data_IF_452706412303
#
_entry.id   IF_452706412303
#
_cell.length_a   1.000
_cell.length_b   1.000
_cell.length_c   1.000
_cell.angle_alpha   90.00
_cell.angle_beta   90.00
_cell.angle_gamma   90.00
#
_symmetry.space_group_name_H-M   'P 1'
#
loop_
_entity.id
_entity.type
_entity.pdbx_description
1 polymer ?
#
# COMPACT_ATOMS: atom_id res chain seq x y z
N UNK A 1 27.75 -5.56 6.38
CA UNK A 1 27.87 -6.51 6.72
C UNK A 1 26.38 -6.57 6.28
N UNK A 2 25.71 -8.13 5.88
CA UNK A 2 24.76 -8.20 5.58
C UNK A 2 23.63 -8.55 6.88
N UNK A 3 22.36 -8.12 7.07
CA UNK A 3 21.66 -8.03 7.96
C UNK A 3 21.38 -9.27 8.90
N UNK A 4 21.34 -10.65 8.03
CA UNK A 4 21.78 -12.10 9.05
C UNK A 4 22.92 -11.65 9.64
N UNK A 5 24.10 -11.37 9.01
CA UNK A 5 25.26 -11.85 9.76
C UNK A 5 25.39 -10.92 11.41
N UNK A 6 24.73 -9.35 10.80
CA UNK A 6 24.39 -8.40 11.94
C UNK A 6 23.34 -8.97 13.39
N UNK A 7 22.44 -9.62 12.83
CA UNK A 7 21.57 -10.11 14.22
C UNK A 7 22.37 -11.91 14.41
N UNK A 8 23.14 -12.25 13.94
CA UNK A 8 23.94 -13.45 14.23
C UNK A 8 24.81 -13.00 15.53
N UNK A 9 25.78 -11.57 15.08
CA UNK A 9 26.41 -11.48 15.90
C UNK A 9 25.70 -10.87 17.08
N UNK A 10 24.60 -9.90 17.20
CA UNK A 10 24.11 -9.50 18.25
C UNK A 10 23.40 -10.77 19.29
N UNK A 11 23.05 -11.82 18.10
CA UNK A 11 22.89 -12.94 19.46
C UNK A 11 24.21 -13.86 20.09
N UNK A 12 25.24 -13.92 19.34
CA UNK A 12 26.59 -14.01 20.22
C UNK A 12 27.02 -13.42 21.38
N UNK A 13 27.20 -11.95 20.85
CA UNK A 13 27.28 -10.70 21.89
C UNK A 13 26.44 -10.43 23.19
N UNK A 14 25.09 -10.52 22.69
CA UNK A 14 24.25 -11.16 24.20
C UNK A 14 24.59 -12.73 24.92
N UNK A 15 24.80 -13.59 24.35
CA UNK A 15 25.41 -14.92 25.15
C UNK A 15 26.51 -14.69 25.54
N UNK A 16 27.26 -14.22 25.04
CA UNK A 16 29.31 -13.93 25.73
C UNK A 16 28.83 -12.98 27.19
N UNK A 17 28.05 -12.36 27.28
CA UNK A 17 27.23 -11.53 28.53
C UNK A 17 26.48 -12.48 29.26
N UNK A 18 26.20 -13.61 29.08
CA UNK A 18 25.18 -14.53 29.98
C UNK A 18 23.68 -14.28 29.89
N UNK A 19 23.66 -13.93 28.42
CA UNK A 19 22.11 -13.70 28.10
C UNK A 19 21.58 -15.00 27.41
N UNK A 20 20.10 -15.07 27.06
CA UNK A 20 19.75 -16.07 26.36
C UNK A 20 18.83 -15.09 25.22
N UNK A 21 19.38 -15.47 24.06
CA UNK A 21 18.79 -15.01 22.90
C UNK A 21 19.18 -15.65 21.24
N UNK A 22 18.15 -15.27 20.67
CA UNK A 22 17.35 -16.04 19.67
C UNK A 22 17.05 -15.50 18.46
N UNK A 23 17.23 -15.86 16.61
CA UNK A 23 16.25 -15.12 16.01
C UNK A 23 14.54 -15.04 16.54
N UNK A 24 13.62 -14.52 15.87
CA UNK A 24 12.49 -14.66 16.24
C UNK A 24 11.13 -14.23 15.00
N UNK A 25 10.33 -14.59 14.96
CA UNK A 25 9.14 -14.28 14.14
C UNK A 25 9.25 -13.98 12.78
N UNK A 26 9.18 -13.30 12.27
CA UNK A 26 8.76 -13.03 10.33
C UNK A 26 10.19 -14.40 9.85
N UNK A 27 11.38 -13.84 10.40
CA UNK A 27 13.05 -13.82 9.85
C UNK A 27 12.59 -15.82 9.65
N UNK A 28 12.33 -16.20 10.94
CA UNK A 28 12.17 -17.75 11.61
C UNK A 28 11.48 -18.61 10.09
N UNK A 29 10.20 -18.22 10.38
CA UNK A 29 8.83 -18.56 9.27
C UNK A 29 10.10 -18.13 8.12
N UNK A 30 10.12 -17.04 7.19
CA UNK A 30 11.26 -16.84 5.96
C UNK A 30 11.79 -17.96 5.55
N UNK A 31 13.16 -18.09 6.81
CA UNK A 31 13.88 -19.24 6.52
C UNK A 31 13.46 -20.35 6.60
N UNK A 32 12.44 -20.71 7.35
CA UNK A 32 12.06 -22.17 6.83
C UNK A 32 11.58 -22.50 5.53
N UNK A 33 10.34 -21.31 5.32
CA UNK A 33 10.33 -21.21 4.21
C UNK A 33 11.37 -21.35 2.62
N UNK A 34 12.60 -21.26 3.32
CA UNK A 34 13.70 -21.11 1.88
C UNK A 34 13.77 -20.09 1.08
N UNK A 35 12.86 -18.58 2.20
CA UNK A 35 12.92 -17.36 1.63
C UNK A 35 13.93 -16.76 2.63
N UNK A 36 14.77 -15.48 1.80
CA UNK A 36 15.74 -14.71 2.31
C UNK A 36 14.83 -13.64 2.96
N UNK A 37 15.06 -13.48 4.34
CA UNK A 37 14.05 -12.29 5.18
C UNK A 37 14.29 -10.94 4.62
N UNK A 38 13.52 -10.40 5.08
CA UNK A 38 12.78 -9.04 4.52
C UNK A 38 14.11 -8.12 6.16
N UNK A 39 13.92 -8.92 6.91
CA UNK A 39 14.47 -8.08 8.00
C UNK A 39 14.18 -9.31 9.11
N UNK A 40 15.54 -9.22 10.06
CA UNK A 40 15.76 -10.17 11.15
C UNK A 40 15.83 -9.37 12.39
N UNK A 41 14.62 -10.11 13.78
CA UNK A 41 14.72 -9.50 15.06
C UNK A 41 15.65 -10.45 15.69
N UNK A 42 15.84 -10.18 16.99
CA UNK A 42 16.13 -10.69 18.40
C UNK A 42 15.42 -10.63 19.44
N UNK A 43 14.81 -12.59 20.21
CA UNK A 43 14.52 -11.98 21.73
C UNK A 43 15.43 -12.51 22.13
N UNK A 44 15.61 -11.66 23.19
CA UNK A 44 16.38 -12.14 24.72
C UNK A 44 15.67 -11.40 25.69
N UNK A 45 16.21 -12.17 27.05
CA UNK A 45 15.98 -12.53 28.07
C UNK A 45 17.17 -10.77 28.94
N UNK A 46 17.63 -10.27 28.36
CA UNK A 46 18.35 -8.88 28.50
C UNK A 46 17.44 -7.71 28.18
N UNK A 47 17.23 -7.21 29.42
CA UNK A 47 16.37 -5.78 29.67
C UNK A 47 16.85 -4.83 28.85
N UNK A 48 16.07 -3.46 28.02
CA UNK A 48 16.93 -2.78 27.53
C UNK A 48 17.82 -2.32 27.66
N UNK A 49 18.32 -1.66 29.43
CA UNK A 49 19.46 -0.94 29.81
C UNK A 49 20.40 -1.71 29.65
N UNK A 50 20.44 -2.97 29.94
CA UNK A 50 21.89 -4.28 29.49
C UNK A 50 21.86 -4.31 27.65
N UNK A 51 20.83 -4.58 26.72
CA UNK A 51 21.67 -4.19 25.51
C UNK A 51 21.98 -3.18 25.00
N UNK A 52 21.85 -1.91 25.75
CA UNK A 52 22.33 -0.82 25.37
C UNK A 52 24.10 -0.40 26.22
N UNK A 53 23.73 -1.11 26.95
CA UNK A 53 25.39 -1.63 27.38
C UNK A 53 26.14 -2.09 26.66
N UNK A 54 25.66 -3.24 25.96
CA UNK A 54 26.40 -4.32 25.11
C UNK A 54 26.79 -3.42 23.68
N UNK A 55 25.81 -2.24 23.08
CA UNK A 55 25.61 -2.18 21.87
C UNK A 55 25.79 -0.66 22.22
N UNK A 56 26.79 -0.14 21.87
CA UNK A 56 27.06 1.47 22.28
C UNK A 56 26.12 2.45 21.31
N UNK A 57 25.93 1.84 20.50
CA UNK A 57 25.18 2.40 19.12
C UNK A 57 23.59 1.86 19.02
N UNK A 58 22.75 2.65 19.58
CA UNK A 58 21.28 1.86 20.06
C UNK A 58 20.48 3.36 19.96
N UNK A 59 19.14 2.99 19.61
CA UNK A 59 17.83 3.92 19.55
C UNK A 59 17.15 3.24 20.49
N UNK A 60 16.45 3.68 21.95
CA UNK A 60 15.02 2.92 22.46
C UNK A 60 14.09 3.43 21.88
N UNK A 61 13.62 2.81 20.56
CA UNK A 61 12.14 2.91 20.17
C UNK A 61 11.14 2.16 21.12
N UNK A 62 10.69 2.59 21.61
CA UNK A 62 9.58 1.81 22.40
C UNK A 62 10.49 0.79 23.76
N UNK A 63 11.34 1.21 24.44
CA UNK A 63 12.29 0.90 25.56
C UNK A 63 11.22 0.40 26.44
N UNK A 64 9.89 1.16 26.69
CA UNK A 64 8.52 0.80 27.92
C UNK A 64 8.14 -0.70 27.39
N UNK A 65 8.43 -0.94 26.44
CA UNK A 65 7.69 -2.32 25.73
C UNK A 65 9.13 -2.96 25.10
N UNK A 66 10.34 -2.96 25.83
CA UNK A 66 11.10 -4.15 25.74
C UNK A 66 12.16 -3.84 24.47
N UNK A 67 11.39 -3.24 23.24
CA UNK A 67 12.62 -2.56 21.95
C UNK A 67 13.21 -2.25 22.46
N UNK A 68 14.79 -2.43 21.47
CA UNK A 68 16.02 -1.31 21.05
C UNK A 68 16.04 -1.97 19.67
N UNK A 69 16.79 -0.47 18.93
CA UNK A 69 17.46 -1.08 17.70
C UNK A 69 18.38 -1.04 17.60
N UNK A 70 19.43 -1.50 17.00
CA UNK A 70 20.72 -1.88 17.11
C UNK A 70 21.09 -1.76 15.63
N UNK A 71 21.92 -0.79 14.88
CA UNK A 71 22.27 -0.71 13.62
C UNK A 71 22.84 -1.46 12.97
N UNK A 72 22.87 -2.13 11.92
CA UNK A 72 23.83 -2.88 11.15
C UNK A 72 25.14 -2.07 10.70
N UNK A 73 26.25 -2.24 11.02
CA UNK A 73 27.51 -1.74 10.49
C UNK A 73 27.08 -1.39 8.86
N UNK A 74 27.75 -0.33 8.50
CA UNK A 74 27.74 0.19 6.93
C UNK A 74 26.61 0.21 6.16
N UNK A 75 25.39 -0.15 6.69
CA UNK A 75 23.94 -0.04 6.06
C UNK A 75 23.83 1.61 6.17
N UNK A 76 22.98 2.58 5.33
CA UNK A 76 22.99 3.26 4.86
C UNK A 76 21.63 3.73 7.25
N UNK A 77 21.75 5.11 7.52
CA UNK A 77 21.25 4.91 8.81
C UNK A 77 20.43 4.91 9.02
N UNK A 78 20.04 3.97 9.85
CA UNK A 78 18.59 3.48 10.82
C UNK A 78 18.04 5.06 11.44
N UNK A 79 16.99 4.98 10.77
CA UNK A 79 16.32 6.23 11.12
C UNK A 79 15.10 5.72 12.01
N UNK A 80 15.08 6.14 13.20
CA UNK A 80 14.44 5.29 13.84
C UNK A 80 12.88 6.57 14.13
N UNK A 81 12.92 7.53 13.33
CA UNK A 81 11.93 8.32 13.38
C UNK A 81 11.48 8.39 11.47
N UNK A 82 11.69 7.68 10.53
CA UNK A 82 11.44 7.60 9.29
C UNK A 82 10.11 8.11 9.04
N UNK A 83 9.99 8.83 8.41
CA UNK A 83 8.62 9.35 7.69
C UNK A 83 7.75 8.52 6.98
N UNK A 84 8.55 7.36 6.63
CA UNK A 84 8.08 6.18 5.23
C UNK A 84 7.58 5.29 6.01
N UNK A 85 5.95 4.65 6.31
CA UNK A 85 5.69 3.87 6.90
C UNK A 85 6.03 2.39 6.04
N UNK A 86 6.73 2.08 5.15
CA UNK A 86 7.39 1.35 4.25
C UNK A 86 8.63 1.11 4.52
N UNK A 87 9.70 2.05 5.59
CA UNK A 87 10.70 1.80 6.27
C UNK A 87 11.13 1.32 7.38
N UNK A 88 10.61 0.01 7.38
CA UNK A 88 10.55 -0.91 8.67
C UNK A 88 11.98 -0.67 9.11
N UNK A 89 12.67 0.12 9.83
CA UNK A 89 13.79 -0.02 10.23
C UNK A 89 15.36 -0.59 9.51
N UNK A 90 14.81 -0.39 8.24
CA UNK A 90 16.47 -0.43 7.15
C UNK A 90 17.47 -0.18 7.68
N UNK A 91 18.44 -0.81 8.07
CA UNK A 91 19.64 -1.06 8.48
C UNK A 91 19.96 -0.82 10.20
N UNK A 92 18.95 -1.65 10.35
CA UNK A 92 19.12 -1.77 11.79
C UNK A 92 18.36 -3.48 11.82
N UNK A 93 18.76 -4.08 13.34
CA UNK A 93 17.97 -5.15 14.11
C UNK A 93 17.31 -5.05 15.15
N UNK A 94 16.10 -5.46 15.09
CA UNK A 94 15.31 -4.85 16.37
C UNK A 94 15.78 -6.44 18.07
N UNK A 95 15.64 -5.40 18.47
CA UNK A 95 16.12 -6.47 19.59
C UNK A 95 15.14 -6.22 20.58
N UNK A 96 14.08 -7.49 20.92
CA UNK A 96 12.98 -7.72 21.96
C UNK A 96 13.51 -8.21 22.74
N UNK A 97 12.76 -7.79 24.49
CA UNK A 97 13.54 -8.37 25.64
C UNK A 97 11.84 -9.19 26.16
N UNK A 98 12.57 -10.43 26.11
CA UNK A 98 11.44 -11.39 26.38
C UNK A 98 10.15 -10.82 27.75
N UNK A 99 9.19 -10.91 26.92
CA UNK A 99 7.88 -10.55 28.23
C UNK A 99 6.69 -10.83 28.05
N UNK A 100 5.74 -11.46 29.47
CA UNK A 100 4.64 -11.63 29.58
C UNK A 100 3.68 -10.11 29.33
N UNK A 101 2.44 -9.93 28.81
CA UNK A 101 1.94 -9.05 28.62
C UNK A 101 0.55 -9.25 29.49
N UNK A 102 0.24 -8.01 30.34
CA UNK A 102 -0.87 -8.10 31.15
C UNK A 102 -2.41 -7.96 30.42
N UNK A 103 -3.46 -7.21 30.75
CA UNK A 103 -4.50 -7.11 30.55
C UNK A 103 -4.06 -5.86 29.43
N UNK A 104 -5.12 -5.87 28.05
CA UNK A 104 -5.14 -4.92 27.15
C UNK A 104 -6.26 -4.03 27.45
N UNK A 105 -6.31 -3.02 27.98
CA UNK A 105 -7.17 -1.69 27.98
C UNK A 105 -7.98 -1.28 26.92
N UNK A 106 -7.23 -0.69 26.02
CA UNK A 106 -7.01 -0.14 24.97
C UNK A 106 -7.09 -0.49 23.02
N UNK A 107 -6.83 -2.12 23.70
CA UNK A 107 -7.02 -3.24 22.41
C UNK A 107 -5.55 -2.95 21.72
N UNK A 108 -4.67 -2.77 22.09
CA UNK A 108 -3.52 -2.34 21.97
C UNK A 108 -2.17 -2.58 22.25
N UNK A 109 -2.16 -1.81 23.22
CA UNK A 109 -1.15 -1.77 24.44
C UNK A 109 -1.32 -2.78 25.47
N UNK A 110 -0.32 -3.60 25.91
CA UNK A 110 -0.62 -4.10 27.62
C UNK A 110 -0.54 -2.67 28.70
N UNK A 111 -1.35 -2.68 29.26
CA UNK A 111 -1.48 -2.01 30.40
C UNK A 111 -0.29 -2.38 31.42
N UNK A 112 0.39 -3.58 31.23
CA UNK A 112 1.26 -3.55 32.45
C UNK A 112 2.54 -4.16 31.46
N UNK A 113 3.54 -4.18 31.33
CA UNK A 113 4.45 -5.37 30.88
C UNK A 113 5.31 -5.93 31.74
N UNK A 114 5.99 -7.20 31.93
CA UNK A 114 6.68 -7.55 32.33
C UNK A 114 7.70 -8.25 31.82
N UNK A 115 8.96 -8.07 31.80
CA UNK A 115 10.01 -8.78 31.47
C UNK A 115 9.80 -10.18 32.36
N UNK A 116 10.60 -11.05 30.96
CA UNK A 116 10.66 -12.45 31.39
C UNK A 116 11.90 -13.06 30.58
N UNK A 117 12.28 -13.85 32.04
CA UNK A 117 13.49 -14.99 31.26
C UNK A 117 13.27 -16.25 30.60
N UNK A 118 11.87 -16.63 30.27
CA UNK A 118 11.39 -17.63 29.76
C UNK A 118 10.92 -17.30 28.26
N UNK A 119 11.57 -17.43 27.19
CA UNK A 119 11.55 -17.24 26.31
C UNK A 119 10.03 -17.68 25.65
N UNK A 120 9.42 -18.78 26.26
CA UNK A 120 7.88 -19.40 26.27
C UNK A 120 6.48 -18.50 26.38
N UNK A 121 7.02 -17.52 27.28
CA UNK A 121 5.96 -16.57 27.71
C UNK A 121 6.22 -15.52 26.52
N UNK A 122 7.17 -14.85 26.18
CA UNK A 122 7.46 -13.86 24.80
C UNK A 122 6.63 -14.45 23.50
N UNK A 123 6.70 -16.33 23.47
CA UNK A 123 6.32 -16.82 22.40
C UNK A 123 4.52 -16.96 22.04
N UNK A 124 4.21 -16.98 23.54
CA UNK A 124 2.81 -17.13 23.82
C UNK A 124 1.96 -15.85 23.56
N UNK A 125 2.46 -14.20 23.66
CA UNK A 125 1.72 -13.84 23.14
C UNK A 125 1.85 -12.79 22.29
N UNK A 126 2.44 -14.12 21.02
CA UNK A 126 2.37 -13.44 19.48
C UNK A 126 0.55 -13.55 19.36
N UNK A 127 0.86 -13.02 18.03
CA UNK A 127 -0.36 -13.61 16.96
C UNK A 127 -0.63 -14.66 16.25
N UNK A 128 0.69 -15.16 15.35
CA UNK A 128 -0.18 -16.50 14.85
C UNK A 128 1.49 -17.66 14.99
N UNK A 129 0.74 -18.37 15.13
CA UNK A 129 1.60 -19.91 15.52
C UNK A 129 3.07 -19.80 14.71
N UNK A 130 2.84 -19.72 13.23
CA UNK A 130 4.02 -19.57 12.08
C UNK A 130 4.69 -18.24 12.38
N UNK A 131 4.79 -17.46 12.64
CA UNK A 131 5.33 -16.18 13.63
C UNK A 131 6.00 -16.28 15.47
N UNK A 132 5.81 -17.96 16.04
CA UNK A 132 5.69 -17.98 17.27
C UNK A 132 6.92 -19.09 17.39
N UNK A 133 7.85 -18.81 16.87
CA UNK A 133 9.22 -19.51 16.65
C UNK A 133 10.05 -18.88 16.58
N UNK A 134 11.58 -19.62 17.25
CA UNK A 134 12.72 -18.76 17.83
C UNK A 134 13.31 -19.91 17.14
N UNK A 135 14.11 -19.38 16.23
CA UNK A 135 16.05 -20.14 15.95
C UNK A 135 17.00 -19.69 16.80
N UNK A 136 17.71 -20.66 16.90
CA UNK A 136 19.27 -20.68 17.60
C UNK A 136 20.46 -20.87 16.07
N UNK A 137 20.78 -19.23 15.61
CA UNK A 137 21.56 -19.37 14.47
C UNK A 137 23.35 -20.04 15.51
N UNK A 138 23.39 -19.93 16.44
CA UNK A 138 24.86 -20.41 17.11
C UNK A 138 24.71 -22.19 17.39
N UNK A 139 23.31 -22.90 17.29
CA UNK A 139 23.42 -24.20 17.44
C UNK A 139 22.71 -24.61 16.66
N UNK A 140 23.88 -24.72 15.20
CA UNK A 140 22.94 -25.58 14.06
C UNK A 140 21.51 -24.74 13.33
N UNK A 141 21.26 -23.69 13.38
CA UNK A 141 20.02 -22.98 12.99
C UNK A 141 18.75 -24.35 13.64
N UNK A 142 18.98 -24.17 15.02
CA UNK A 142 17.80 -24.86 15.88
C UNK A 142 16.75 -24.41 16.07
N UNK A 143 15.41 -25.06 16.00
CA UNK A 143 14.18 -24.37 15.82
C UNK A 143 13.68 -24.52 17.34
N UNK A 144 13.14 -23.92 18.30
CA UNK A 144 12.42 -23.75 19.39
C UNK A 144 11.07 -23.48 19.33
N UNK A 145 10.62 -24.42 18.80
CA UNK A 145 8.94 -24.36 18.78
C UNK A 145 7.61 -24.66 20.11
N UNK A 146 7.54 -23.76 20.76
CA UNK A 146 6.37 -24.07 21.91
C UNK A 146 4.75 -24.20 21.44
N UNK A 147 4.65 -23.85 20.11
CA UNK A 147 3.62 -23.40 19.72
C UNK A 147 2.98 -24.12 18.77
N UNK A 148 3.58 -25.22 17.91
CA UNK A 148 3.47 -25.80 16.85
C UNK A 148 3.35 -25.06 15.75
N UNK A 149 4.37 -24.29 15.33
CA UNK A 149 4.32 -23.15 14.30
C UNK A 149 4.91 -24.24 13.26
N UNK A 150 5.51 -25.14 13.32
CA UNK A 150 6.25 -25.60 12.37
C UNK A 150 4.67 -26.93 11.90
N UNK A 151 4.24 -27.15 11.98
CA UNK A 151 3.23 -28.23 11.99
C UNK A 151 2.69 -27.32 10.84
N UNK A 152 1.82 -25.89 11.57
CA UNK A 152 0.96 -25.30 10.86
C UNK A 152 1.41 -24.71 9.55
N UNK A 153 2.78 -24.57 9.21
CA UNK A 153 4.06 -24.14 8.23
C UNK A 153 3.84 -24.77 7.41
N UNK A 154 3.99 -26.56 7.93
CA UNK A 154 3.80 -27.43 6.84
C UNK A 154 2.69 -27.74 6.53
N UNK A 155 1.11 -28.18 7.24
CA UNK A 155 0.24 -28.18 6.84
C UNK A 155 -0.60 -26.77 6.31
N UNK A 156 0.80 -25.37 5.83
CA UNK A 156 0.00 -24.22 5.20
C UNK A 156 -1.35 -23.81 5.61
N UNK A 157 -1.21 -23.57 6.97
CA UNK A 157 -2.51 -22.70 7.71
C UNK A 157 -2.09 -21.40 9.07
N UNK A 158 -2.85 -20.85 8.98
CA UNK A 158 -2.72 -19.64 9.49
C UNK A 158 -3.92 -20.41 11.22
N UNK A 159 -3.10 -20.05 11.80
CA UNK A 159 -3.81 -20.21 13.43
C UNK A 159 -3.31 -19.32 14.50
N UNK A 160 -3.99 -18.85 15.23
CA UNK A 160 -3.46 -18.18 16.71
C UNK A 160 -2.96 -19.06 17.81
N UNK A 161 -2.10 -18.07 18.24
CA UNK A 161 -1.54 -18.80 19.65
C UNK A 161 -2.90 -18.88 20.76
N UNK A 162 -2.90 -20.13 20.82
CA UNK A 162 -3.88 -20.16 22.00
C UNK A 162 -5.45 -19.44 21.67
N UNK A 163 -6.28 -19.45 22.49
CA UNK A 163 -7.45 -19.27 22.20
C UNK A 163 -7.87 -17.93 21.08
N UNK A 164 -8.71 -17.88 19.90
CA UNK A 164 -8.75 -16.70 18.83
C UNK A 164 -9.34 -15.40 19.54
N UNK A 165 -10.60 -15.80 20.07
CA UNK A 165 -11.12 -14.42 21.12
C UNK A 165 -10.07 -13.57 21.25
N UNK A 166 -9.53 -14.62 22.39
CA UNK A 166 -8.79 -13.52 23.47
C UNK A 166 -7.36 -13.11 22.55
N UNK A 167 -6.93 -13.78 21.50
CA UNK A 167 -6.20 -13.15 20.59
C UNK A 167 -6.51 -12.00 20.31
N UNK A 168 -7.71 -11.68 19.44
CA UNK A 168 -8.52 -10.69 19.23
C UNK A 168 -8.57 -9.75 19.69
N UNK A 169 -8.75 -10.39 21.21
CA UNK A 169 -9.26 -9.05 21.99
C UNK A 169 -8.12 -8.15 22.63
N UNK A 170 -7.27 -8.42 22.66
CA UNK A 170 -5.88 -8.04 22.98
C UNK A 170 -5.16 -7.28 21.29
N UNK A 171 -5.52 -7.55 20.11
CA UNK A 171 -5.15 -6.93 19.27
C UNK A 171 -6.62 -6.83 18.17
N UNK A 172 -7.18 -6.38 17.51
CA UNK A 172 -8.18 -6.67 16.46
C UNK A 172 -7.59 -6.18 15.31
N UNK A 173 -6.62 -5.61 14.97
CA UNK A 173 -6.01 -5.70 13.85
C UNK A 173 -5.05 -6.94 13.50
N UNK A 174 -4.99 -7.85 14.82
CA UNK A 174 -4.46 -9.07 14.58
C UNK A 174 -5.89 -10.31 13.35
N UNK A 175 -6.94 -9.56 13.12
CA UNK A 175 -8.02 -9.96 12.95
C UNK A 175 -7.50 -9.99 11.30
N UNK A 176 -7.43 -8.35 10.92
CA UNK A 176 -6.52 -8.30 9.27
C UNK A 176 -5.35 -8.87 8.83
N UNK A 177 -4.64 -8.89 9.81
CA UNK A 177 -3.06 -9.37 9.84
C UNK A 177 -3.46 -11.10 9.66
N UNK A 178 -4.25 -11.92 10.14
CA UNK A 178 -4.42 -13.44 9.69
C UNK A 178 -5.08 -13.89 7.96
N UNK A 179 -6.00 -12.43 8.01
CA UNK A 179 -6.54 -12.40 6.00
C UNK A 179 -4.94 -11.94 5.52
N UNK A 180 -4.03 -10.98 5.70
CA UNK A 180 -3.13 -10.95 5.16
C UNK A 180 -1.82 -11.90 4.97
N UNK A 181 -1.56 -12.65 6.20
CA UNK A 181 -0.52 -13.91 6.28
C UNK A 181 -1.60 -14.89 5.28
N UNK A 182 -2.39 -15.00 5.29
CA UNK A 182 -3.23 -16.21 4.49
C UNK A 182 -2.89 -15.89 3.40
N UNK A 183 -3.60 -14.72 2.46
CA UNK A 183 -3.17 -14.26 1.21
C UNK A 183 -1.77 -14.42 0.82
N UNK A 184 -0.99 -13.57 1.37
CA UNK A 184 0.56 -13.96 1.46
C UNK A 184 1.70 -14.80 1.00
N UNK A 185 0.74 -16.46 2.05
CA UNK A 185 1.23 -17.58 1.79
C UNK A 185 0.64 -18.38 1.02
N UNK A 186 -0.71 -17.70 0.26
CA UNK A 186 -1.51 -19.03 0.00
C UNK A 186 -2.05 -19.94 1.14
N UNK A 187 -2.29 -19.42 1.95
CA UNK A 187 -2.57 -20.74 3.42
C UNK A 187 -3.64 -20.29 3.90
N UNK A 188 -4.39 -21.28 4.16
CA UNK A 188 -6.07 -21.30 4.47
C UNK A 188 -5.83 -20.85 5.96
N UNK A 189 -7.08 -19.81 7.02
CA UNK A 189 -7.27 -19.87 7.77
C UNK A 189 -8.26 -20.68 8.47
N UNK A 190 -7.69 -21.07 9.71
CA UNK A 190 -8.41 -22.55 10.57
C UNK A 190 -9.66 -22.52 10.57
N UNK A 191 -10.63 -23.23 10.71
CA UNK A 191 -11.82 -22.75 11.22
C UNK A 191 -12.45 -22.01 12.18
N UNK A 192 -11.74 -22.29 13.47
CA UNK A 192 -11.74 -21.51 14.62
C UNK A 192 -11.56 -20.26 14.64
N UNK A 193 -10.27 -20.01 13.83
CA UNK A 193 -9.41 -18.65 13.78
C UNK A 193 -10.56 -17.65 12.67
N UNK A 194 -11.15 -18.48 11.98
CA UNK A 194 -12.15 -17.45 10.84
C UNK A 194 -13.07 -17.51 11.58
N UNK A 195 -13.91 -18.26 12.38
CA UNK A 195 -14.84 -17.84 12.89
C UNK A 195 -15.20 -17.06 14.15
N UNK A 196 -13.84 -16.50 15.09
CA UNK A 196 -13.67 -15.56 15.86
C UNK A 196 -13.44 -14.53 14.64
N UNK A 197 -12.61 -14.37 13.76
CA UNK A 197 -12.79 -13.14 12.58
C UNK A 197 -14.23 -12.94 12.54
N UNK A 198 -14.86 -13.86 12.11
CA UNK A 198 -16.24 -13.58 11.78
C UNK A 198 -17.35 -13.37 12.99
N UNK A 199 -17.49 -13.20 13.89
CA UNK A 199 -17.79 -13.14 15.02
C UNK A 199 -17.43 -11.41 15.61
N UNK A 200 -16.00 -11.16 15.50
CA UNK A 200 -15.44 -9.88 15.99
C UNK A 200 -15.45 -8.99 14.84
N UNK A 201 -15.46 -9.33 13.76
CA UNK A 201 -15.31 -8.52 12.64
C UNK A 201 -15.50 -6.71 13.01
N UNK A 202 -16.93 -6.83 13.27
CA UNK A 202 -17.33 -5.80 13.82
C UNK A 202 -16.79 -4.77 14.95
N UNK A 203 -15.86 -5.10 15.66
CA UNK A 203 -14.70 -4.52 16.67
C UNK A 203 -13.91 -4.07 15.89
N UNK A 204 -13.54 -4.20 14.90
CA UNK A 204 -12.35 -3.67 14.06
C UNK A 204 -12.34 -2.29 14.28
N UNK A 205 -13.35 -1.43 14.15
CA UNK A 205 -13.58 -0.27 14.06
C UNK A 205 -13.09 0.79 14.83
N UNK A 206 -12.43 0.05 16.17
CA UNK A 206 -11.46 0.43 17.01
C UNK A 206 -10.35 0.84 16.61
N UNK A 207 -9.82 0.28 15.83
CA UNK A 207 -8.46 0.05 15.51
C UNK A 207 -7.94 1.25 14.58
N UNK A 208 -7.18 2.36 14.84
CA UNK A 208 -6.77 3.60 14.04
C UNK A 208 -6.60 3.48 12.42
N UNK A 209 -7.65 3.69 11.82
CA UNK A 209 -7.10 3.85 10.62
C UNK A 209 -5.80 3.73 9.59
N UNK A 210 -4.79 4.66 10.06
CA UNK A 210 -3.71 3.96 10.09
C UNK A 210 -3.12 2.61 9.71
N UNK A 211 -3.37 2.18 11.04
CA UNK A 211 -2.68 0.61 10.94
C UNK A 211 -3.82 0.08 10.15
N UNK A 212 -4.93 0.06 9.94
CA UNK A 212 -6.11 -0.34 8.94
C UNK A 212 -5.64 -0.38 8.03
N UNK A 213 -4.95 0.92 7.44
CA UNK A 213 -4.60 1.21 6.01
C UNK A 213 -3.09 0.47 5.49
N UNK A 214 -2.22 0.34 6.60
CA UNK A 214 -0.70 0.08 6.20
C UNK A 214 -1.12 -1.54 6.29
N UNK A 215 -2.17 -2.52 6.53
CA UNK A 215 -2.33 -3.56 6.47
C UNK A 215 -2.50 -4.04 4.83
N UNK A 216 -3.64 -3.51 4.81
CA UNK A 216 -4.66 -2.81 3.15
C UNK A 216 -3.73 -2.57 2.16
N UNK A 217 -2.74 -1.40 2.58
CA UNK A 217 -1.78 -1.28 1.30
C UNK A 217 -0.52 -2.47 0.97
N UNK A 218 -0.26 -3.23 2.66
CA UNK A 218 0.31 -4.37 2.05
C UNK A 218 -0.43 -5.39 1.88
N UNK A 219 -1.42 -5.68 2.02
CA UNK A 219 -2.43 -6.49 1.04
C UNK A 219 -2.10 -6.31 -0.85
N UNK A 220 -2.43 -5.19 -0.58
CA UNK A 220 -2.61 -5.05 -2.11
C UNK A 220 -1.18 -4.53 -2.84
N UNK A 221 0.44 -4.86 -2.33
CA UNK A 221 1.38 -4.63 -2.61
C UNK A 221 2.42 -5.68 -2.68
N UNK A 222 1.64 -6.41 -1.94
CA UNK A 222 2.90 -8.04 -1.68
C UNK A 222 2.17 -9.19 -2.51
N UNK A 223 1.66 -8.59 -3.60
CA UNK A 223 1.32 -9.89 -5.00
C UNK A 223 0.21 -11.04 -4.55
N UNK A 224 -0.95 -10.75 -3.62
CA UNK A 224 -1.62 -11.88 -3.16
C UNK A 224 -3.31 -10.88 -3.02
N UNK A 225 -3.00 -9.69 -3.74
CA UNK A 225 -4.33 -8.49 -3.56
C UNK A 225 -5.44 -9.18 -3.60
N UNK A 226 -5.72 -9.58 -4.86
CA UNK A 226 -7.19 -10.66 -5.27
C UNK A 226 -7.30 -11.77 -4.30
N UNK A 227 -6.40 -12.65 -3.84
CA UNK A 227 -6.80 -13.90 -2.48
C UNK A 227 -7.23 -12.50 -1.35
N UNK A 228 -6.70 -11.96 -0.51
CA UNK A 228 -6.44 -10.94 0.73
C UNK A 228 -7.86 -10.05 0.44
N UNK A 229 -8.43 -9.69 -0.53
CA UNK A 229 -9.69 -8.85 -0.86
C UNK A 229 -10.92 -10.30 -0.75
N UNK A 230 -10.95 -11.54 -1.41
CA UNK A 230 -11.39 -12.40 -1.28
C UNK A 230 -11.40 -12.36 0.28
N UNK A 231 -10.70 -12.98 1.15
CA UNK A 231 -10.51 -13.45 2.47
C UNK A 231 -11.27 -12.24 3.16
N UNK A 232 -11.05 -11.16 2.84
CA UNK A 232 -11.39 -9.94 3.48
C UNK A 232 -13.18 -9.90 3.92
N UNK A 233 -13.66 -10.25 2.44
CA UNK A 233 -15.02 -10.52 2.27
C UNK A 233 -15.62 -11.90 3.18
N UNK A 234 -15.18 -12.89 3.24
CA UNK A 234 -15.77 -14.45 3.40
C UNK A 234 -15.40 -13.60 4.99
N UNK A 235 -14.54 -13.35 5.46
CA UNK A 235 -14.13 -12.75 6.96
C UNK A 235 -15.30 -12.21 7.45
N UNK A 236 -16.29 -11.03 6.60
CA UNK A 236 -16.81 -10.11 7.23
C UNK A 236 -15.83 -8.48 7.29
N UNK A 237 -14.77 -8.63 7.11
CA UNK A 237 -14.03 -7.55 7.88
C UNK A 237 -14.03 -6.32 5.97
N UNK A 238 -13.94 -7.09 5.40
CA UNK A 238 -14.37 -5.66 4.32
C UNK A 238 -15.65 -4.72 4.29
N UNK A 239 -16.50 -5.02 4.70
CA UNK A 239 -17.51 -4.46 4.80
C UNK A 239 -17.72 -3.69 6.32
N UNK A 240 -17.15 -3.46 7.13
CA UNK A 240 -16.46 -3.02 8.14
C UNK A 240 -15.25 -1.44 7.87
N UNK A 241 -14.35 -2.30 6.92
CA UNK A 241 -13.50 -1.14 6.55
C UNK A 241 -13.11 -0.41 5.55
N UNK A 242 -13.62 -1.33 4.89
CA UNK A 242 -13.75 -0.41 3.47
C UNK A 242 -15.34 -0.81 2.70
N UNK A 243 -16.80 -0.50 3.23
CA UNK A 243 -18.01 -0.39 2.96
C UNK A 243 -18.27 0.07 1.68
N UNK A 244 -17.58 1.05 1.07
CA UNK A 244 -17.68 1.17 -0.43
C UNK A 244 -17.31 -0.03 -1.34
N UNK A 245 -16.35 -0.71 -0.87
CA UNK A 245 -15.97 -1.75 -1.85
C UNK A 245 -16.78 -2.67 -1.61
N UNK A 246 -17.58 -3.25 -0.45
CA UNK A 246 -18.38 -3.76 -0.20
C UNK A 246 -19.66 -3.78 -1.21
N UNK A 247 -20.37 -3.00 -1.44
CA UNK A 247 -21.51 -1.68 -2.07
C UNK A 247 -20.90 -2.57 -3.93
N UNK A 248 -19.88 -2.88 -3.79
CA UNK A 248 -19.66 -3.07 -6.02
C UNK A 248 -20.35 -4.40 -5.92
N UNK A 249 -20.49 -5.39 -4.92
CA UNK A 249 -20.75 -6.60 -4.77
C UNK A 249 -22.48 -6.71 -5.69
N UNK A 250 -22.98 -7.66 -6.85
CA UNK A 250 -24.02 -7.89 -7.31
C UNK A 250 -24.33 -6.47 -7.63
N UNK A 251 -23.52 -5.50 -8.32
CA UNK A 251 -23.42 -4.29 -9.08
C UNK A 251 -22.88 -4.91 -10.77
N UNK A 252 -24.35 -5.04 -11.44
CA UNK A 252 -23.76 -5.61 -12.47
C UNK A 252 -23.47 -4.35 -14.08
N UNK A 253 -22.73 -4.95 -14.88
CA UNK A 253 -21.67 -4.10 -15.32
C UNK A 253 -22.69 -4.37 -17.53
N UNK A 254 -22.09 -3.68 -18.22
CA UNK A 254 -23.20 -3.89 -19.86
C UNK A 254 -22.61 -4.93 -20.29
N UNK A 255 -22.72 -6.15 -20.23
CA UNK A 255 -21.74 -7.05 -20.79
C UNK A 255 -21.15 -7.20 -22.11
N UNK A 256 -21.71 -6.08 -22.99
CA UNK A 256 -20.72 -5.86 -24.10
C UNK A 256 -19.51 -5.00 -23.68
N UNK A 257 -19.18 -4.98 -22.54
CA UNK A 257 -17.50 -4.29 -22.26
C UNK A 257 -17.01 -4.99 -21.04
N UNK A 258 -17.79 -5.70 -20.39
CA UNK A 258 -17.52 -6.48 -19.16
C UNK A 258 -17.99 -7.44 -18.87
N UNK A 259 -17.74 -8.85 -20.03
CA UNK A 259 -17.99 -9.95 -19.78
C UNK A 259 -18.11 -10.86 -18.97
N UNK A 260 -17.18 -10.50 -17.90
CA UNK A 260 -17.05 -10.33 -16.29
C UNK A 260 -18.69 -10.21 -15.30
N UNK A 261 -19.41 -9.26 -15.83
CA UNK A 261 -20.65 -8.82 -15.82
C UNK A 261 -20.87 -7.92 -14.15
N UNK A 262 -19.72 -8.05 -13.82
CA UNK A 262 -20.15 -7.76 -11.79
C UNK A 262 -19.06 -6.32 -11.65
N UNK A 263 -19.29 -4.83 -10.91
CA UNK A 263 -17.95 -4.52 -10.73
C UNK A 263 -17.21 -4.89 -9.47
N UNK A 264 -17.63 -6.06 -8.54
CA UNK A 264 -16.38 -6.92 -7.83
C UNK A 264 -15.58 -7.09 -8.38
N UNK A 265 -16.41 -8.27 -9.28
CA UNK A 265 -15.58 -9.32 -9.73
C UNK A 265 -14.70 -8.73 -10.87
N UNK A 266 -15.07 -7.46 -11.49
CA UNK A 266 -14.14 -6.99 -12.30
C UNK A 266 -12.76 -6.52 -11.34
N UNK A 267 -13.01 -5.98 -10.33
CA UNK A 267 -11.89 -5.07 -9.37
C UNK A 267 -10.95 -6.43 -8.86
N UNK A 268 -11.26 -7.32 -8.57
CA UNK A 268 -10.89 -8.46 -7.99
C UNK A 268 -9.82 -9.06 -9.28
N UNK A 269 -10.12 -9.10 -10.60
CA UNK A 269 -9.48 -9.32 -11.71
C UNK A 269 -8.59 -8.73 -11.99
N UNK A 270 -8.71 -7.24 -11.68
CA UNK A 270 -7.78 -6.04 -11.69
C UNK A 270 -6.52 -6.27 -10.74
N UNK A 271 -7.10 -6.48 -9.24
CA UNK A 271 -6.14 -6.13 -8.47
C UNK A 271 -5.78 -7.99 -8.18
N UNK A 272 -5.87 -8.79 -9.33
CA UNK A 272 -4.80 -9.89 -9.51
C UNK A 272 -3.72 -9.72 -10.44
N UNK A 273 -4.38 -8.62 -11.00
CA UNK A 273 -2.50 -8.39 -11.96
C UNK A 273 -1.60 -7.13 -11.52
N UNK A 274 -1.87 -6.82 -10.29
CA UNK A 274 -1.04 -5.98 -9.39
C UNK A 274 0.45 -6.83 -9.34
N UNK A 275 1.40 -6.26 -9.53
CA UNK A 275 2.64 -7.49 -9.20
C UNK A 275 3.14 -6.76 -7.60
N UNK A 276 4.14 -7.94 -7.33
CA UNK A 276 4.55 -7.51 -5.98
C UNK A 276 5.80 -6.47 -6.00
N UNK A 277 5.74 -5.26 -4.78
CA UNK A 277 5.92 -3.76 -4.91
C UNK A 277 5.33 -3.08 -5.98
N UNK A 278 4.21 -3.13 -6.54
CA UNK A 278 3.76 -2.28 -7.18
C UNK A 278 3.13 -1.10 -6.42
N UNK A 279 3.25 0.34 -6.84
CA UNK A 279 3.39 1.24 -5.88
C UNK A 279 2.27 1.44 -5.46
N UNK A 280 2.41 2.11 -4.24
CA UNK A 280 1.24 2.11 -3.42
C UNK A 280 -0.21 2.75 -4.13
N UNK A 281 0.17 4.34 -4.70
CA UNK A 281 -0.52 4.75 -5.81
C UNK A 281 -1.69 4.08 -6.72
N UNK A 282 -1.13 3.52 -7.31
CA UNK A 282 -0.70 2.93 -8.19
C UNK A 282 -2.32 1.55 -7.59
N UNK A 283 -2.15 0.83 -6.76
CA UNK A 283 -2.67 -0.18 -6.05
C UNK A 283 -3.85 0.04 -5.45
N UNK A 284 -3.72 1.36 -4.78
CA UNK A 284 -5.22 1.86 -4.20
C UNK A 284 -5.79 2.19 -5.40
N UNK A 285 -5.34 3.18 -6.72
CA UNK A 285 -6.18 3.67 -7.88
C UNK A 285 -6.64 2.27 -8.09
N UNK A 286 -5.87 1.22 -8.40
CA UNK A 286 -6.99 -0.01 -9.33
C UNK A 286 -7.63 -0.21 -8.16
N UNK A 287 -7.97 -0.33 -6.64
CA UNK A 287 -9.49 -0.73 -6.11
C UNK A 287 -9.88 0.08 -6.04
N UNK A 288 -9.99 1.48 -6.08
CA UNK A 288 -10.85 2.80 -6.23
C UNK A 288 -10.92 3.54 -7.30
N UNK A 289 -10.76 2.49 -8.90
CA UNK A 289 -11.37 3.64 -9.74
C UNK A 289 -12.79 3.47 -9.80
N UNK A 290 -13.42 2.80 -10.07
CA UNK A 290 -14.49 2.16 -10.11
C UNK A 290 -15.71 2.16 -8.66
N UNK A 291 -15.08 2.84 -7.91
CA UNK A 291 -15.63 2.87 -6.46
C UNK A 291 -16.84 3.89 -6.47
N UNK A 292 -17.13 4.60 -7.22
CA UNK A 292 -18.62 5.60 -7.70
C UNK A 292 -19.93 4.85 -8.27
N UNK A 293 -19.29 3.24 -9.30
CA UNK A 293 -20.29 3.38 -10.08
C UNK A 293 -21.52 2.35 -9.30
N UNK A 294 -21.25 1.76 -8.10
CA UNK A 294 -22.23 1.53 -7.14
C UNK A 294 -23.25 2.93 -6.82
N UNK A 295 -23.13 4.00 -6.54
CA UNK A 295 -24.12 4.91 -6.56
C UNK A 295 -24.36 5.90 -7.67
N UNK A 296 -24.10 4.94 -8.98
CA UNK A 296 -24.79 5.60 -9.92
C UNK A 296 -25.36 5.01 -10.98
N UNK A 297 -25.12 3.43 -10.41
CA UNK A 297 -25.99 2.65 -11.14
C UNK A 297 -27.21 2.90 -11.60
N UNK A 298 -27.76 3.06 -13.09
CA UNK A 298 -29.22 2.85 -13.17
C UNK A 298 -28.90 1.98 -14.56
N UNK A 299 -30.50 1.22 -14.29
CA UNK A 299 -30.81 0.53 -15.54
C UNK A 299 -31.33 1.15 -16.48
N UNK A 300 -30.86 1.94 -17.90
CA UNK A 300 -31.96 2.21 -18.86
C UNK A 300 -32.29 1.49 -19.62
N UNK A 301 -33.17 1.64 -20.60
CA UNK A 301 -34.18 0.72 -21.38
C UNK A 301 -33.17 0.31 -22.10
N UNK A 302 -32.10 0.53 -22.86
CA UNK A 302 -31.66 0.51 -23.62
C UNK A 302 -30.15 -0.01 -23.11
N UNK A 303 -29.81 -0.06 -21.89
CA UNK A 303 -28.46 -0.78 -21.27
C UNK A 303 -28.26 -0.23 -20.45
N UNK A 304 -27.78 -0.81 -18.77
CA UNK A 304 -26.53 -0.36 -17.57
C UNK A 304 -25.92 0.66 -18.22
N UNK A 305 -26.09 1.98 -17.04
CA UNK A 305 -25.64 3.33 -17.62
C UNK A 305 -24.62 3.33 -15.74
N UNK A 306 -23.18 3.96 -15.89
CA UNK A 306 -23.08 4.82 -14.78
C UNK A 306 -22.55 6.43 -14.74
N UNK A 307 -23.41 6.88 -15.39
CA UNK A 307 -23.67 8.53 -15.59
C UNK A 307 -22.60 9.21 -14.10
N UNK A 308 -21.35 9.80 -14.59
CA UNK A 308 -21.09 10.60 -13.50
C UNK A 308 -20.08 9.68 -12.11
N UNK A 309 -19.71 8.33 -12.67
CA UNK A 309 -19.31 7.54 -11.25
C UNK A 309 -17.89 8.44 -11.32
N UNK A 310 -16.91 8.60 -12.38
CA UNK A 310 -15.41 9.18 -12.04
C UNK A 310 -15.88 10.49 -11.53
N UNK A 311 -16.79 11.43 -11.55
CA UNK A 311 -16.65 12.17 -10.32
C UNK A 311 -17.72 12.07 -8.86
N UNK A 312 -18.43 11.05 -8.89
CA UNK A 312 -18.70 10.82 -7.54
C UNK A 312 -17.41 9.81 -7.11
N UNK A 313 -17.01 8.78 -7.97
CA UNK A 313 -16.01 8.20 -7.52
C UNK A 313 -14.39 8.92 -6.43
N UNK A 314 -14.17 9.95 -7.72
CA UNK A 314 -13.12 10.86 -7.10
C UNK A 314 -13.29 11.54 -5.69
N UNK A 315 -14.92 12.20 -5.51
CA UNK A 315 -14.78 12.45 -4.26
C UNK A 315 -14.86 11.14 -3.31
N UNK A 316 -15.37 9.88 -3.10
CA UNK A 316 -15.16 8.54 -2.23
C UNK A 316 -13.62 8.77 -2.02
N UNK A 317 -13.10 8.62 -2.61
CA UNK A 317 -11.88 8.38 -3.16
C UNK A 317 -11.22 9.65 -1.61
N UNK A 318 -11.24 10.75 -2.06
CA UNK A 318 -10.95 11.78 -0.93
C UNK A 318 -11.41 11.33 -0.02
N UNK A 319 -12.56 11.36 0.09
CA UNK A 319 -13.21 11.25 1.54
C UNK A 319 -12.43 9.88 2.46
N UNK A 320 -12.17 8.74 1.37
CA UNK A 320 -11.60 7.36 2.00
C UNK A 320 -10.05 7.94 2.30
N UNK A 321 -9.29 8.64 1.41
CA UNK A 321 -8.12 8.66 1.42
C UNK A 321 -7.59 9.94 2.66
N UNK A 322 -8.58 10.92 2.82
CA UNK A 322 -8.35 11.67 3.96
C UNK A 322 -8.51 10.89 5.89
N UNK A 323 -9.85 10.29 5.57
CA UNK A 323 -10.09 8.99 7.02
C UNK A 323 -9.16 7.99 6.89
N UNK A 324 -8.72 7.57 5.85
CA UNK A 324 -7.44 6.21 5.97
C UNK A 324 -5.28 7.39 6.20
N UNK A 325 -5.56 8.74 6.36
CA UNK A 325 -4.95 9.30 6.58
C UNK A 325 -3.34 9.16 5.39
N UNK A 326 -3.95 9.17 3.91
CA UNK A 326 -3.17 9.48 3.21
C UNK A 326 -2.11 10.65 3.18
N UNK A 327 -0.89 10.64 2.79
CA UNK A 327 -0.34 11.72 2.70
C UNK A 327 -0.63 12.20 1.67
N UNK A 328 -0.89 14.02 1.31
CA UNK A 328 -1.46 14.98 0.54
C UNK A 328 -0.72 14.22 -0.94
N UNK A 329 0.78 13.80 -1.40
CA UNK A 329 0.66 12.94 -2.40
C UNK A 329 0.34 12.40 -2.94
N UNK A 330 0.04 11.23 -2.26
CA UNK A 330 -0.78 9.95 -2.24
C UNK A 330 -2.58 10.03 -2.17
N UNK A 331 -2.67 11.42 -1.48
CA UNK A 331 -4.29 11.31 -2.15
C UNK A 331 -4.72 12.03 -3.54
N UNK A 332 -3.73 13.02 -3.72
CA UNK A 332 -3.35 13.78 -4.74
C UNK A 332 -3.10 12.67 -6.28
N UNK A 333 -2.44 11.74 -5.99
CA UNK A 333 -2.12 10.74 -7.18
C UNK A 333 -3.31 9.92 -8.02
N UNK A 334 -3.80 9.14 -6.44
CA UNK A 334 -4.63 8.46 -6.17
C UNK A 334 -5.93 8.80 -6.82
N UNK A 335 -6.67 9.65 -6.40
CA UNK A 335 -7.73 10.97 -6.94
C UNK A 335 -7.60 11.12 -8.53
N UNK A 336 -6.05 11.61 -8.89
CA UNK A 336 -5.91 11.39 -10.18
C UNK A 336 -6.41 10.22 -11.20
N UNK A 337 -5.52 9.37 -10.60
CA UNK A 337 -5.63 7.91 -11.25
C UNK A 337 -7.26 7.70 -11.48
N UNK A 338 -8.34 7.62 -10.33
CA UNK A 338 -9.96 7.71 -10.11
C UNK A 338 -10.44 8.53 -11.37
N UNK A 339 -9.43 9.76 -11.50
CA UNK A 339 -10.15 11.00 -12.36
C UNK A 339 -9.99 10.61 -13.76
N UNK A 340 -8.52 10.24 -14.20
CA UNK A 340 -8.33 10.01 -15.51
C UNK A 340 -8.49 8.50 -16.15
N UNK A 341 -9.16 7.46 -15.00
CA UNK A 341 -9.06 6.08 -16.02
C UNK A 341 -9.44 6.30 -17.56
N UNK A 342 -10.53 6.86 -17.30
CA UNK A 342 -11.68 6.90 -18.58
C UNK A 342 -11.38 7.37 -19.31
N UNK A 343 -10.47 8.28 -19.71
CA UNK A 343 -9.79 9.14 -20.63
C UNK A 343 -9.25 8.41 -21.41
N UNK A 344 -8.92 7.46 -21.67
CA UNK A 344 -7.92 6.11 -22.20
C UNK A 344 -8.43 6.22 -23.79
N UNK A 345 -10.20 6.14 -23.22
CA UNK A 345 -11.11 5.66 -24.29
C UNK A 345 -10.94 6.73 -25.54
N UNK A 346 -10.81 8.02 -25.21
CA UNK A 346 -10.98 8.73 -26.22
C UNK A 346 -9.00 9.50 -26.64
N UNK A 347 -8.55 9.07 -26.50
CA UNK A 347 -7.07 9.26 -26.61
C UNK A 347 -6.90 9.44 -28.44
N UNK A 348 -7.41 8.12 -28.83
CA UNK A 348 -7.21 8.41 -30.27
C UNK A 348 -7.78 9.33 -31.04
N UNK A 349 -8.88 10.26 -30.51
CA UNK A 349 -9.51 11.55 -30.73
C UNK A 349 -9.45 12.82 -30.49
N UNK A 350 -8.65 12.79 -29.32
CA UNK A 350 -7.80 13.91 -28.73
C UNK A 350 -6.98 14.90 -29.62
N UNK A 351 -6.91 16.13 -29.03
CA UNK A 351 -6.64 16.97 -29.95
C UNK A 351 -5.20 17.07 -29.39
N UNK A 352 -3.93 16.86 -30.54
CA UNK A 352 -2.31 17.14 -29.77
C UNK A 352 -2.30 17.58 -28.72
N UNK A 353 -2.69 18.96 -28.41
CA UNK A 353 -2.62 19.67 -27.52
C UNK A 353 -3.23 18.72 -26.26
N UNK A 354 -3.90 18.54 -26.22
CA UNK A 354 -5.11 17.28 -25.17
C UNK A 354 -4.45 16.19 -24.77
N UNK A 355 -4.05 15.43 -25.94
CA UNK A 355 -3.33 14.04 -25.47
C UNK A 355 -1.88 14.31 -24.55
N UNK A 356 -0.97 15.77 -25.71
CA UNK A 356 0.57 15.94 -25.04
C UNK A 356 0.15 16.79 -23.25
N UNK A 357 -0.68 17.45 -23.55
CA UNK A 357 -1.28 17.72 -21.86
C UNK A 357 -1.70 16.16 -21.19
N UNK A 358 -2.17 15.13 -21.64
CA UNK A 358 -2.81 14.08 -20.68
C UNK A 358 -1.38 13.45 -20.59
N UNK A 359 -0.51 13.08 -21.45
CA UNK A 359 0.89 12.20 -21.98
C UNK A 359 1.75 12.88 -20.27
N UNK A 360 1.26 14.04 -20.02
CA UNK A 360 2.37 14.79 -18.84
C UNK A 360 1.55 14.96 -17.25
N UNK A 361 0.66 14.02 -17.08
CA UNK A 361 0.01 13.99 -15.51
C UNK A 361 1.25 13.60 -15.12
N UNK A 362 1.71 13.98 -13.48
CA UNK A 362 2.44 13.36 -12.76
C UNK A 362 2.22 11.56 -12.76
N UNK A 363 3.36 11.32 -12.88
CA UNK A 363 3.31 9.58 -12.72
C UNK A 363 2.37 8.77 -13.92
N UNK A 364 2.51 9.36 -15.04
CA UNK A 364 1.74 8.98 -16.22
C UNK A 364 2.18 7.11 -16.37
N UNK A 365 3.38 7.11 -15.88
CA UNK A 365 3.12 5.31 -15.96
C UNK A 365 2.19 4.30 -15.45
N UNK A 366 1.83 5.13 -13.81
CA UNK A 366 0.99 4.39 -13.34
C UNK A 366 -0.35 4.70 -13.96
N UNK A 367 -1.02 5.93 -14.52
CA UNK A 367 -2.14 6.01 -15.44
C UNK A 367 -2.46 4.84 -16.36
N UNK A 368 -1.10 4.78 -17.12
CA UNK A 368 -1.08 3.99 -18.47
C UNK A 368 -0.53 2.27 -17.91
N UNK A 369 0.07 2.43 -16.82
CA UNK A 369 -0.79 0.46 -16.09
C UNK A 369 -2.09 0.03 -15.43
N UNK A 370 -2.48 1.38 -15.02
CA UNK A 370 -4.28 0.91 -14.72
C UNK A 370 -4.48 1.11 -15.82
N UNK A 371 -4.85 1.94 -16.75
CA UNK A 371 -5.69 1.46 -18.10
C UNK A 371 -5.39 0.20 -18.43
N UNK A 372 -3.98 -0.40 -18.12
CA UNK A 372 -3.63 -1.67 -18.98
C UNK A 372 -4.59 -2.71 -18.25
N UNK A 373 -4.40 -2.96 -16.77
CA UNK A 373 -5.40 -3.58 -16.29
C UNK A 373 -6.29 -3.50 -16.45
N UNK A 374 -6.99 -2.28 -16.44
CA UNK A 374 -8.51 -2.37 -16.56
C UNK A 374 -8.80 -3.19 -17.80
N UNK A 375 -8.27 -3.08 -19.06
CA UNK A 375 -8.71 -3.33 -20.46
C UNK A 375 -8.43 -5.31 -20.02
N UNK A 376 -7.22 -5.50 -19.56
CA UNK A 376 -7.08 -7.03 -19.38
C UNK A 376 -8.37 -7.96 -18.56
N UNK A 377 -8.62 -6.57 -17.44
CA UNK A 377 -9.47 -7.55 -16.22
C UNK A 377 -11.03 -7.76 -17.28
N UNK A 378 -11.12 -6.89 -18.52
CA UNK A 378 -12.23 -6.43 -19.04
C UNK A 378 -12.49 -7.09 -20.34
N UNK A 379 -12.69 -5.89 -21.60
CA UNK A 379 -12.58 -6.36 -22.73
C UNK A 379 -11.28 -6.88 -23.85
N UNK A 380 -10.25 -6.82 -22.87
CA UNK A 380 -8.58 -7.19 -23.54
C UNK A 380 -8.20 -6.63 -24.58
N UNK A 381 -8.95 -5.25 -25.24
CA UNK A 381 -8.48 -4.35 -26.02
C UNK A 381 -7.24 -3.45 -25.76
N UNK A 382 -6.49 -3.44 -26.27
CA UNK A 382 -4.96 -2.85 -25.75
C UNK A 382 -5.22 -1.46 -26.96
N UNK A 383 -5.22 -1.69 -27.68
CA UNK A 383 -5.37 -0.11 -28.90
C UNK A 383 -5.43 1.03 -27.99
N UNK A 384 -5.80 1.70 -26.93
CA UNK A 384 -5.56 2.68 -26.97
C UNK A 384 -4.34 2.94 -26.05
N UNK A 385 -3.98 1.98 -25.40
CA UNK A 385 -2.67 1.51 -24.30
C UNK A 385 -1.43 1.83 -25.65
N UNK A 386 -1.57 0.84 -26.36
CA UNK A 386 -0.87 0.86 -27.32
C UNK A 386 -0.61 2.29 -28.46
N UNK A 387 -1.47 2.84 -28.88
CA UNK A 387 -1.56 4.28 -29.22
C UNK A 387 -0.97 5.12 -28.57
N UNK A 388 -1.31 5.33 -27.40
CA UNK A 388 -0.47 5.72 -26.42
C UNK A 388 1.16 6.10 -25.68
N UNK A 389 1.28 4.71 -25.52
CA UNK A 389 2.65 4.12 -25.73
C UNK A 389 3.17 4.63 -27.11
N UNK A 390 2.82 4.36 -28.03
CA UNK A 390 3.61 4.30 -29.28
C UNK A 390 3.87 6.00 -28.90
N UNK A 391 2.62 7.15 -28.80
CA UNK A 391 2.94 8.45 -28.69
C UNK A 391 4.25 8.68 -28.42
N UNK A 392 3.95 8.21 -26.74
CA UNK A 392 5.74 8.43 -26.34
C UNK A 392 6.74 8.00 -26.32
N UNK A 393 6.65 7.68 -27.14
CA UNK A 393 7.99 7.06 -27.85
C UNK A 393 8.31 7.99 -29.06
N UNK A 394 7.68 8.49 -29.74
CA UNK A 394 7.43 8.84 -30.98
C UNK A 394 8.12 10.58 -30.47
N UNK A 395 7.47 10.75 -29.86
CA UNK A 395 7.40 12.46 -28.74
C UNK A 395 8.38 12.75 -28.16
N UNK A 396 9.57 13.40 -28.60
CA UNK A 396 10.43 14.25 -27.68
C UNK A 396 9.71 14.39 -26.42
N UNK A 397 10.38 14.39 -25.21
CA UNK A 397 10.06 14.91 -23.75
C UNK A 397 9.73 16.09 -23.67
N UNK A 398 10.73 16.61 -24.66
CA UNK A 398 10.58 18.63 -24.86
C UNK A 398 9.56 19.40 -25.70
N UNK A 399 9.11 18.42 -26.32
CA UNK A 399 7.85 18.32 -27.29
C UNK A 399 6.24 18.38 -26.02
N UNK A 400 6.50 17.51 -25.26
CA UNK A 400 5.41 16.99 -23.84
C UNK A 400 6.01 17.91 -23.06
N UNK A 401 6.60 18.49 -23.13
CA UNK A 401 6.56 19.32 -21.26
C UNK A 401 7.71 20.86 -22.11
N UNK A 402 7.27 21.59 -23.16
CA UNK A 402 8.07 22.48 -23.53
C UNK A 402 8.31 23.78 -22.75
N UNK A 403 9.57 24.73 -22.70
CA UNK A 403 9.38 25.66 -21.70
C UNK A 403 8.15 26.71 -22.70
N UNK A 404 7.12 27.34 -21.38
CA UNK A 404 6.84 28.37 -22.14
C UNK A 404 7.04 29.69 -23.02
N UNK A 405 6.45 29.91 -24.13
CA UNK A 405 7.04 30.50 -25.14
C UNK A 405 6.07 32.06 -24.43
N UNK A 406 5.13 32.37 -23.59
CA UNK A 406 4.63 33.38 -23.00
C UNK A 406 4.23 33.16 -21.76
N UNK A 407 4.82 34.02 -21.01
CA UNK A 407 4.78 33.79 -19.19
C UNK A 407 3.48 35.36 -19.17
N UNK A 408 3.20 35.56 -17.85
CA UNK A 408 2.69 36.55 -17.44
C UNK A 408 3.05 37.97 -17.41
N UNK A 409 4.04 37.99 -17.04
CA UNK A 409 4.91 38.87 -17.32
C UNK A 409 5.29 39.80 -18.75
N UNK A 410 5.25 39.09 -19.57
CA UNK A 410 5.50 39.43 -21.11
C UNK A 410 3.80 39.58 -21.62
N UNK A 411 2.54 38.84 -20.92
CA UNK A 411 1.63 39.84 -20.83
C UNK A 411 1.20 41.28 -20.47
N UNK A 412 1.65 41.17 -19.05
CA UNK A 412 1.93 42.79 -18.53
C UNK A 412 2.85 43.83 -19.39
N UNK A 413 3.49 43.28 -19.93
CA UNK A 413 4.57 44.66 -20.58
C UNK A 413 3.77 44.72 -21.62
N UNK A 414 2.96 43.76 -22.31
CA UNK A 414 2.36 44.85 -23.42
C UNK A 414 0.57 45.25 -23.39
N UNK A 415 0.82 45.40 -21.66
CA UNK A 415 -1.00 46.03 -20.89
C UNK A 415 -1.66 45.46 -20.81
N UNK A 416 -1.63 43.79 -20.92
CA UNK A 416 -2.50 43.57 -20.28
C UNK A 416 -2.64 43.36 -19.04
N UNK A 417 -4.15 43.61 -18.21
CA UNK A 417 -4.06 43.23 -16.36
C UNK A 417 -4.01 41.76 -16.17
N UNK A 418 -3.87 41.36 -15.47
CA UNK A 418 -3.78 40.26 -14.30
C UNK A 418 -4.66 40.03 -13.73
N UNK A 419 -5.41 38.74 -14.31
CA UNK A 419 -7.02 38.48 -14.22
C UNK A 419 -7.18 37.05 -15.04
N UNK A 420 -8.47 36.45 -14.71
CA UNK A 420 -8.88 35.10 -15.43
C UNK A 420 -8.05 35.30 -17.04
N UNK A 421 -8.65 36.37 -17.59
CA UNK A 421 -7.98 36.57 -19.17
C UNK A 421 -6.90 35.61 -19.32
N UNK A 422 -5.41 36.30 -18.09
CA UNK A 422 -4.38 35.54 -18.53
C UNK A 422 -4.33 34.13 -18.72
N UNK A 423 -5.77 33.28 -17.97
CA UNK A 423 -4.87 31.99 -18.02
C UNK A 423 -5.95 31.12 -19.33
N UNK A 424 -6.97 32.29 -20.39
CA UNK A 424 -7.49 31.83 -21.34
C UNK A 424 -6.01 31.89 -22.35
N UNK A 425 -5.32 33.44 -22.14
CA UNK A 425 -4.16 33.66 -23.41
C UNK A 425 -3.26 32.40 -22.87
N UNK A 426 -2.78 32.55 -21.97
CA UNK A 426 -1.85 31.24 -21.66
C UNK A 426 -1.80 30.21 -21.88
N UNK A 427 -3.16 29.74 -21.94
CA UNK A 427 -4.07 28.28 -22.78
C UNK A 427 -3.88 28.24 -23.84
N UNK A 428 -4.28 29.26 -24.74
CA UNK A 428 -4.04 29.20 -26.06
C UNK A 428 -2.79 29.44 -26.72
N UNK A 429 -2.02 30.00 -26.33
CA UNK A 429 -0.35 29.86 -26.56
C UNK A 429 -0.17 28.41 -26.45
N UNK A 430 0.03 28.20 -25.42
CA UNK A 430 0.24 26.78 -24.85
C UNK A 430 -0.17 25.84 -25.82
N UNK A 431 -1.74 25.70 -26.76
CA UNK A 431 -2.74 24.59 -27.07
C UNK A 431 -1.49 25.17 -28.90
N UNK A 432 -1.29 26.16 -28.93
CA UNK A 432 -0.72 26.66 -29.98
C UNK A 432 1.25 26.03 -30.22
N UNK A 433 1.39 26.18 -29.37
CA UNK A 433 3.05 25.47 -28.81
C UNK A 433 3.03 24.09 -29.18
N UNK A 434 1.89 23.33 -28.14
CA UNK A 434 1.84 21.95 -27.98
C UNK A 434 1.11 21.25 -29.46
N UNK A 435 0.84 21.90 -30.61
CA UNK A 435 0.13 21.66 -31.58
C UNK A 435 1.34 22.14 -33.09
N UNK A 436 2.53 22.79 -32.25
CA UNK A 436 3.57 22.85 -33.56
C UNK A 436 3.54 24.08 -34.14
N UNK A 437 2.26 24.86 -33.89
CA UNK A 437 1.80 25.78 -35.05
C UNK A 437 2.32 27.34 -34.42
N UNK A 438 2.81 27.71 -33.00
CA UNK A 438 3.66 28.75 -32.55
C UNK A 438 4.92 27.97 -32.13
N UNK A 439 5.88 28.36 -32.57
CA UNK A 439 7.68 28.35 -32.54
C UNK A 439 8.38 29.35 -31.38
N UNK A 440 8.03 30.06 -31.50
CA UNK A 440 8.72 31.44 -31.27
C UNK A 440 8.13 32.02 -30.06
N UNK A 441 8.75 33.14 -28.98
CA UNK A 441 8.47 34.21 -28.39
C UNK A 441 7.01 34.95 -28.97
N UNK A 442 8.12 35.59 -30.68
CA UNK A 442 7.35 36.14 -31.20
C UNK A 442 6.42 36.16 -31.40
N UNK A 443 6.21 34.85 -32.43
CA UNK A 443 4.93 34.25 -33.39
C UNK A 443 4.08 34.16 -32.25
N UNK A 444 4.36 34.15 -30.81
CA UNK A 444 3.40 33.97 -30.04
C UNK A 444 2.74 35.14 -29.29
N UNK A 445 3.47 36.01 -29.19
CA UNK A 445 2.95 37.83 -29.20
C UNK A 445 1.95 38.05 -29.88
N UNK A 446 2.26 37.64 -31.30
CA UNK A 446 1.45 38.34 -32.47
C UNK A 446 0.44 37.33 -32.72
N UNK A 447 0.07 36.20 -32.21
CA UNK A 447 -1.29 35.67 -32.46
C UNK A 447 -1.78 36.00 -31.08
N UNK A 448 -1.00 36.30 -29.86
CA UNK A 448 -1.84 37.13 -28.50
C UNK A 448 -2.14 38.17 -29.12
N UNK A 449 -1.89 39.14 -29.69
CA UNK A 449 -2.26 40.51 -30.10
C UNK A 449 -3.66 40.65 -31.21
N UNK A 450 -3.43 39.48 -31.71
CA UNK A 450 -4.35 39.15 -32.82
C UNK A 450 -5.91 38.54 -32.26
N UNK A 451 -5.31 37.82 -31.31
CA UNK A 451 -6.67 36.47 -30.72
C UNK A 451 -7.19 37.69 -29.76
N UNK A 452 -6.74 37.83 -28.98
CA UNK A 452 -7.04 38.59 -27.83
C UNK A 452 -6.47 40.40 -27.32
N UNK A 453 -6.95 40.85 -28.69
CA UNK A 453 -7.27 42.39 -28.64
C UNK A 453 -7.26 43.24 -27.07
N UNK A 454 -6.52 43.93 -26.44
CA UNK A 454 -6.72 44.88 -25.72
C UNK A 454 -8.14 45.47 -25.16
#
# INVERSE_FOLDING_TARGET
MQAREAAIEIVDRLRGRGHQAYLVGGCVRDLLLGREPADYDVATDAVPEQVMKIFPRTWAVGAQFGVVLVPIPDEPECDPGGTNPQSHHHGCVEVATFRSDGVYSDGRHPDEVRFSKDPREDVQRRDFTINGMLLDPVNHDEVLDFVGGRADLAAKVVRTIGDPKRRFDEDKLRMIRAVRFAARFGYEIVPETMDAIRELASQIKVVSHERVRDELTKMLTEGHARRAFELLDESGLLAQVLPEIAKMKGVEQPPQYHPEGDVWIHTLMLLEQLQPNSSTTLAWGALLHDVGKPSTFRRAPDRIRFDGHVDVGVKMTERLGKQMRFSKDQLEQVSALVENHMKFGEVTHMRESTLKRFMRLPRFDEHMELHKMDCLASHRNLGSYEFVKQKMEETPAKEIRPEPLVKGDDLIAVGYRPGPRFKEILSAVEDGQLEGRLLSHEQAMEFVQAEFPL
#
